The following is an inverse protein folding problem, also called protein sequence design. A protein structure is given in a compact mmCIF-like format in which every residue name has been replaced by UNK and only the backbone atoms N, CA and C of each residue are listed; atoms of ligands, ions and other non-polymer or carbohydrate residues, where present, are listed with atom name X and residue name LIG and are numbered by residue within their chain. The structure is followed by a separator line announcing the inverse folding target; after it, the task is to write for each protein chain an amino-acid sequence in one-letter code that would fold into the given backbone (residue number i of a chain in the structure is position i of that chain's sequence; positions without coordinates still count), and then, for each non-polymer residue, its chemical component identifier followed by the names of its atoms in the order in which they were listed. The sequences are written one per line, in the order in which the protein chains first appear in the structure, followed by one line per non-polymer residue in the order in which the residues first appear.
data_IF_319469675133
#
_entry.id   IF_319469675133
#
_cell.length_a   1.000
_cell.length_b   1.000
_cell.length_c   1.000
_cell.angle_alpha   90.00
_cell.angle_beta   90.00
_cell.angle_gamma   90.00
#
_symmetry.space_group_name_H-M   'P 1'
#
loop_
_entity.id
_entity.type
_entity.pdbx_description
1 polymer ?
#
# COMPACT_ATOMS: atom_id res chain seq x y z
N UNK A 1 -9.79 -1.10 28.64
CA UNK A 1 -10.29 -1.84 29.84
C UNK A 1 -9.56 -3.56 29.62
N UNK A 2 -9.87 -4.30 28.47
CA UNK A 2 -8.79 -5.57 28.81
C UNK A 2 -7.85 -5.43 28.83
N UNK A 3 -6.99 -4.54 27.84
CA UNK A 3 -5.11 -4.54 28.10
C UNK A 3 -4.88 -4.25 29.49
N UNK A 4 -5.41 -2.78 29.67
CA UNK A 4 -5.06 -2.82 31.28
C UNK A 4 -5.10 -4.01 32.51
N UNK A 5 -6.21 -4.90 32.27
CA UNK A 5 -6.37 -5.80 33.24
C UNK A 5 -5.26 -6.81 32.19
N UNK A 6 -5.08 -7.56 31.92
CA UNK A 6 -4.28 -8.04 31.16
C UNK A 6 -2.83 -7.91 31.45
N UNK A 7 -2.84 -6.78 31.47
CA UNK A 7 -1.24 -6.01 31.42
C UNK A 7 -1.21 -5.91 33.46
N UNK A 8 -2.16 -5.78 34.08
CA UNK A 8 -1.97 -5.70 35.83
C UNK A 8 -2.01 -7.40 36.26
N UNK A 9 -2.52 -8.02 35.20
CA UNK A 9 -2.47 -9.87 35.54
C UNK A 9 -1.17 -10.58 35.37
N UNK A 10 -0.32 -9.99 34.72
CA UNK A 10 0.55 -10.37 34.07
C UNK A 10 1.95 -9.77 35.28
N UNK A 11 1.72 -8.63 35.40
CA UNK A 11 2.93 -7.75 36.53
C UNK A 11 2.22 -8.63 38.18
N UNK A 12 1.35 -9.20 38.19
CA UNK A 12 1.00 -10.06 39.41
C UNK A 12 1.04 -11.21 39.51
N UNK A 13 1.50 -12.17 38.83
CA UNK A 13 1.68 -13.36 38.13
C UNK A 13 2.54 -13.75 36.58
N UNK A 14 3.63 -14.24 37.62
CA UNK A 14 4.91 -15.08 36.79
C UNK A 14 4.44 -16.19 35.16
N UNK A 15 2.62 -16.86 35.84
CA UNK A 15 2.53 -18.04 35.60
C UNK A 15 0.88 -18.17 34.48
N UNK A 16 0.30 -17.02 35.05
CA UNK A 16 -0.97 -16.95 34.06
C UNK A 16 -1.27 -16.10 33.62
N UNK A 17 -1.38 -16.94 32.20
CA UNK A 17 -1.47 -16.09 30.90
C UNK A 17 -3.13 -16.36 30.28
N UNK A 18 -3.96 -15.69 30.41
CA UNK A 18 -5.35 -16.00 30.14
C UNK A 18 -5.90 -15.37 29.23
N UNK A 19 -6.15 -16.09 27.84
CA UNK A 19 -6.77 -15.12 26.57
C UNK A 19 -7.80 -15.02 26.41
N UNK A 20 -8.32 -13.80 25.77
CA UNK A 20 -9.73 -13.73 25.41
C UNK A 20 -9.43 -13.34 23.94
N UNK A 21 -10.82 -13.95 23.52
CA UNK A 21 -10.84 -13.51 22.29
C UNK A 21 -12.44 -13.73 21.80
N UNK A 22 -13.28 -13.07 20.82
CA UNK A 22 -14.58 -13.20 20.28
C UNK A 22 -15.16 -13.72 19.36
N UNK A 23 -14.60 -15.41 19.90
CA UNK A 23 -15.15 -16.13 18.63
C UNK A 23 -14.76 -17.75 19.49
N UNK A 24 -15.92 -18.11 19.98
CA UNK A 24 -16.04 -19.67 21.25
C UNK A 24 -15.59 -21.03 20.17
N UNK A 25 -14.76 -20.95 18.61
CA UNK A 25 -14.33 -21.97 18.26
C UNK A 25 -12.79 -22.17 17.45
N UNK A 26 -11.85 -21.03 18.51
CA UNK A 26 -10.68 -21.38 18.37
C UNK A 26 -9.85 -21.89 19.83
N UNK A 27 -9.58 -22.81 19.57
CA UNK A 27 -8.94 -23.12 20.60
C UNK A 27 -6.87 -22.57 21.12
N UNK A 28 -7.11 -22.33 22.15
CA UNK A 28 -5.89 -21.33 22.23
C UNK A 28 -4.29 -22.53 22.12
N UNK A 29 -4.26 -21.47 21.29
CA UNK A 29 -2.80 -21.98 20.85
C UNK A 29 -2.48 -21.58 18.98
N UNK A 30 -3.59 -21.03 18.48
CA UNK A 30 -3.66 -20.37 17.26
C UNK A 30 -3.20 -19.10 17.44
N UNK A 31 -2.28 -18.26 18.23
CA UNK A 31 -1.53 -16.91 18.05
C UNK A 31 0.30 -17.57 18.25
N UNK A 32 0.51 -18.95 17.99
CA UNK A 32 2.09 -19.16 17.68
C UNK A 32 1.99 -20.45 16.53
N UNK A 33 1.12 -20.64 16.09
CA UNK A 33 0.92 -21.13 14.55
C UNK A 33 -0.03 -21.09 14.48
N UNK A 34 -0.45 -20.45 12.82
CA UNK A 34 -1.71 -19.73 11.77
C UNK A 34 -2.57 -19.52 12.08
N UNK A 35 -3.66 -19.30 11.15
CA UNK A 35 -4.82 -18.87 11.12
C UNK A 35 -5.71 -18.31 11.84
N UNK A 36 -5.63 -17.18 12.71
CA UNK A 36 -6.47 -16.20 13.70
C UNK A 36 -6.22 -14.87 12.42
N UNK A 37 -7.42 -15.09 12.06
CA UNK A 37 -7.95 -13.06 11.38
C UNK A 37 -7.65 -12.34 12.76
N UNK A 38 -6.86 -12.02 13.00
CA UNK A 38 -6.42 -10.64 14.03
C UNK A 38 -6.64 -8.85 13.20
N UNK A 39 -7.75 -8.30 13.94
CA UNK A 39 -7.55 -6.87 13.24
C UNK A 39 -7.20 -6.31 14.63
N UNK A 40 -5.46 -5.61 14.63
CA UNK A 40 -5.52 -4.59 15.33
C UNK A 40 -6.70 -3.65 15.46
N UNK A 41 -6.93 -3.48 16.79
CA UNK A 41 -7.57 -2.38 17.23
C UNK A 41 -7.32 -1.61 18.42
N UNK A 42 -6.22 -0.44 17.86
CA UNK A 42 -6.49 0.16 19.37
C UNK A 42 -5.38 0.60 20.88
N UNK A 43 -4.18 1.43 20.27
CA UNK A 43 -3.59 1.73 21.65
C UNK A 43 -2.77 1.20 22.36
N UNK A 44 -2.33 -0.44 22.21
CA UNK A 44 -1.44 -1.16 22.77
C UNK A 44 -1.57 -2.32 22.05
N UNK A 45 -0.19 -2.16 21.08
CA UNK A 45 -0.01 -3.42 20.40
C UNK A 45 0.29 -4.77 21.40
N UNK A 46 0.22 -5.99 20.30
CA UNK A 46 0.69 -7.24 21.24
C UNK A 46 1.84 -7.35 21.37
N UNK A 47 2.05 -8.02 22.53
CA UNK A 47 3.46 -8.41 22.71
C UNK A 47 4.38 -9.23 21.83
N UNK A 48 4.17 -9.52 20.57
CA UNK A 48 4.60 -10.98 19.45
C UNK A 48 5.16 -10.09 18.60
N UNK A 49 5.30 -8.92 18.06
CA UNK A 49 5.96 -8.18 16.84
C UNK A 49 7.47 -8.73 16.72
N UNK A 50 7.99 -9.04 18.37
CA UNK A 50 9.69 -8.70 18.41
C UNK A 50 9.90 -10.43 19.91
N UNK A 51 9.49 -11.51 18.66
CA UNK A 51 9.72 -12.70 19.33
C UNK A 51 11.42 -13.39 19.58
N UNK A 52 11.92 -12.69 20.16
CA UNK A 52 13.55 -12.98 20.71
C UNK A 52 14.39 -14.52 20.65
N UNK A 53 12.66 -15.24 21.11
CA UNK A 53 13.25 -17.01 21.33
C UNK A 53 11.56 -17.27 20.96
N UNK A 54 12.02 -18.63 21.06
CA UNK A 54 11.05 -19.92 21.08
C UNK A 54 11.46 -21.17 21.26
N UNK A 55 10.68 -22.14 22.19
CA UNK A 55 11.11 -23.54 22.37
C UNK A 55 9.72 -24.36 21.55
N UNK A 56 9.79 -24.84 21.37
CA UNK A 56 8.79 -26.00 20.80
C UNK A 56 9.37 -27.41 20.84
N UNK A 57 8.07 -28.48 21.27
CA UNK A 57 8.14 -29.54 21.27
C UNK A 57 7.50 -30.23 20.05
N UNK A 58 8.26 -30.95 19.83
CA UNK A 58 7.69 -31.88 18.21
C UNK A 58 7.21 -33.28 18.27
N UNK A 59 6.77 -33.73 17.63
CA UNK A 59 5.88 -34.82 17.68
C UNK A 59 6.56 -36.26 18.43
N UNK A 60 7.86 -36.05 18.46
CA UNK A 60 8.34 -36.85 18.70
C UNK A 60 9.17 -36.92 20.44
N UNK A 61 8.49 -35.61 20.90
CA UNK A 61 8.56 -35.11 22.70
C UNK A 61 10.06 -34.22 22.51
N UNK A 62 10.77 -33.96 21.08
CA UNK A 62 12.16 -33.23 21.56
C UNK A 62 11.77 -31.58 21.31
N UNK A 63 12.28 -31.12 22.86
CA UNK A 63 12.48 -29.68 22.99
C UNK A 63 13.62 -29.10 22.19
N UNK A 64 13.02 -28.06 20.96
CA UNK A 64 13.81 -27.54 20.13
C UNK A 64 13.79 -25.73 20.35
N UNK A 65 14.89 -25.60 20.91
CA UNK A 65 15.32 -23.89 21.06
C UNK A 65 15.19 -23.25 19.69
N UNK A 66 15.19 -22.08 19.27
CA UNK A 66 15.53 -21.11 18.30
C UNK A 66 16.95 -21.62 17.56
N UNK A 67 18.03 -21.75 17.70
CA UNK A 67 18.62 -22.80 16.77
C UNK A 67 19.03 -24.11 16.31
N UNK A 68 18.25 -24.78 17.20
CA UNK A 68 17.63 -26.27 16.72
C UNK A 68 16.78 -26.39 15.96
N UNK A 69 15.77 -25.27 15.95
CA UNK A 69 14.83 -25.19 15.25
C UNK A 69 15.01 -24.83 13.78
N UNK A 70 15.69 -24.31 13.35
CA UNK A 70 15.80 -23.59 12.15
C UNK A 70 15.54 -22.72 12.25
N UNK A 71 15.71 -21.46 10.98
CA UNK A 71 15.46 -20.42 10.16
C UNK A 71 13.98 -20.44 9.72
N UNK A 72 13.72 -21.33 8.81
CA UNK A 72 12.36 -21.65 8.31
C UNK A 72 11.38 -21.78 9.25
N UNK A 73 11.60 -22.97 10.33
CA UNK A 73 10.63 -23.44 11.36
C UNK A 73 10.59 -22.22 11.92
N UNK A 74 11.55 -21.44 12.29
CA UNK A 74 11.83 -20.31 13.84
C UNK A 74 10.44 -19.26 13.36
N UNK A 75 10.82 -18.96 11.79
CA UNK A 75 9.76 -18.02 10.70
C UNK A 75 8.45 -18.47 10.94
N UNK A 76 7.97 -19.38 10.12
CA UNK A 76 6.77 -20.11 10.60
C UNK A 76 6.25 -20.36 11.52
N UNK A 77 6.57 -20.30 12.85
CA UNK A 77 5.96 -19.88 14.29
C UNK A 77 6.07 -18.58 14.46
N UNK A 78 6.58 -17.76 13.98
CA UNK A 78 7.24 -15.99 14.64
C UNK A 78 5.92 -15.29 13.57
N UNK A 79 5.52 -15.78 12.01
CA UNK A 79 4.79 -15.41 10.94
C UNK A 79 4.20 -16.15 10.25
N UNK A 80 3.62 -16.89 10.55
CA UNK A 80 3.13 -18.46 9.74
C UNK A 80 1.78 -17.88 8.88
N UNK A 81 1.77 -16.55 8.15
CA UNK A 81 1.22 -16.16 6.55
C UNK A 81 1.51 -15.39 6.06
N UNK A 82 3.00 -14.23 6.74
CA UNK A 82 3.02 -13.36 5.44
C UNK A 82 1.66 -11.85 5.43
N UNK A 83 1.00 -11.65 6.44
CA UNK A 83 -0.20 -10.80 6.81
C UNK A 83 -0.11 -10.04 7.20
N UNK A 84 0.30 -8.90 7.22
CA UNK A 84 0.21 -7.76 8.06
C UNK A 84 -1.09 -6.79 7.59
N UNK A 85 -1.66 -6.98 8.62
CA UNK A 85 -3.17 -6.05 8.44
C UNK A 85 -3.21 -5.27 9.89
N UNK A 86 -3.54 -4.04 9.38
CA UNK A 86 -3.24 -2.72 10.51
C UNK A 86 -4.17 -1.51 10.00
N UNK A 87 -5.17 -2.24 8.90
CA UNK A 87 -6.39 -1.61 8.44
C UNK A 87 -6.88 -0.97 9.89
N UNK A 88 -8.05 -0.02 9.85
CA UNK A 88 -8.90 1.25 10.54
C UNK A 88 -8.05 1.12 11.84
N UNK A 89 -6.77 2.12 11.63
CA UNK A 89 -5.89 2.23 12.80
C UNK A 89 -6.19 3.69 12.80
N UNK A 90 -5.09 4.46 14.24
CA UNK A 90 -4.50 6.21 14.12
C UNK A 90 -3.08 5.97 13.36
N UNK A 91 -2.55 4.95 12.67
CA UNK A 91 -1.51 5.02 12.16
C UNK A 91 -0.77 6.52 11.67
N UNK A 92 0.37 7.29 11.27
CA UNK A 92 0.87 8.26 11.27
C UNK A 92 2.10 8.56 10.76
N UNK A 93 2.65 9.13 9.63
CA UNK A 93 3.73 8.77 9.08
C UNK A 93 3.83 8.23 8.19
N UNK A 94 4.64 7.67 7.91
CA UNK A 94 5.25 6.97 6.17
C UNK A 94 5.21 5.79 6.23
N UNK A 95 5.43 4.89 5.36
CA UNK A 95 6.02 3.24 4.99
C UNK A 95 7.41 3.47 5.62
N UNK A 96 8.29 2.62 6.23
CA UNK A 96 9.15 2.59 7.07
C UNK A 96 10.28 1.91 5.67
N UNK A 97 11.29 1.99 5.66
CA UNK A 97 12.21 1.26 4.73
C UNK A 97 12.34 -0.15 5.07
N UNK A 98 12.36 -0.41 6.23
CA UNK A 98 12.46 -1.71 6.86
C UNK A 98 11.37 -2.60 6.57
N UNK A 99 10.57 -2.17 5.96
CA UNK A 99 9.57 -2.92 5.60
C UNK A 99 9.86 -3.73 3.80
N UNK A 100 10.44 -3.34 3.43
CA UNK A 100 11.51 -3.59 2.40
C UNK A 100 12.41 -5.24 2.13
N UNK A 101 12.39 -6.06 1.39
CA UNK A 101 12.48 -7.09 1.20
C UNK A 101 12.00 -8.39 2.60
N UNK A 102 10.84 -7.60 3.19
CA UNK A 102 10.32 -8.72 3.81
C UNK A 102 9.41 -9.76 3.48
N UNK A 103 8.98 -10.95 3.65
CA UNK A 103 8.46 -11.89 2.98
C UNK A 103 6.76 -11.64 3.14
N UNK A 104 6.44 -10.44 3.26
CA UNK A 104 5.01 -10.19 3.31
C UNK A 104 4.18 -10.35 2.28
N UNK A 105 2.98 -11.20 2.29
CA UNK A 105 2.17 -11.43 1.21
C UNK A 105 0.96 -10.16 0.89
N UNK A 106 0.38 -10.75 2.40
CA UNK A 106 -1.04 -9.67 2.46
C UNK A 106 -1.00 -8.43 3.01
N UNK A 107 -0.67 -7.00 2.65
CA UNK A 107 -0.57 -6.25 3.46
C UNK A 107 -1.52 -4.84 3.63
N UNK A 108 -1.98 -4.76 4.69
CA UNK A 108 -3.51 -3.99 4.81
C UNK A 108 -3.08 -3.00 5.18
N UNK A 109 -2.99 -1.80 5.25
CA UNK A 109 -3.01 -0.53 6.11
C UNK A 109 -4.08 0.78 5.37
N UNK A 110 -5.17 0.06 4.71
CA UNK A 110 -6.39 0.87 4.48
C UNK A 110 -6.80 1.79 5.76
N UNK A 111 -7.48 2.84 5.34
CA UNK A 111 -8.46 3.29 6.42
C UNK A 111 -8.43 3.47 7.40
N UNK A 112 -6.97 4.84 7.73
CA UNK A 112 -6.40 5.00 8.95
C UNK A 112 -7.19 6.40 9.04
N UNK A 113 -7.35 6.29 10.48
CA UNK A 113 -7.80 7.78 10.84
C UNK A 113 -7.17 8.75 10.82
N UNK A 114 -6.28 8.95 10.96
CA UNK A 114 -5.35 10.27 10.59
C UNK A 114 -4.35 10.32 9.25
N UNK A 115 -4.75 9.10 8.76
CA UNK A 115 -4.08 9.23 7.28
C UNK A 115 -2.49 8.78 6.86
N UNK A 116 -1.99 7.91 6.42
CA UNK A 116 -0.62 7.78 6.35
C UNK A 116 -0.64 8.60 4.79
N UNK A 117 0.82 9.04 5.09
CA UNK A 117 1.84 10.41 4.16
C UNK A 117 2.65 9.53 3.81
N UNK A 118 3.52 10.11 2.56
CA UNK A 118 4.48 9.71 2.03
C UNK A 118 4.34 8.58 0.90
N UNK A 119 5.55 8.28 0.27
CA UNK A 119 5.56 7.51 -1.08
C UNK A 119 5.47 5.96 -0.51
N UNK A 120 5.21 5.02 -1.62
CA UNK A 120 5.00 3.92 -1.48
C UNK A 120 6.38 2.60 -1.86
N UNK A 121 7.26 3.54 -2.24
CA UNK A 121 8.57 3.16 -3.35
C UNK A 121 9.34 1.69 -2.32
N UNK A 122 9.17 1.44 -0.62
CA UNK A 122 9.51 0.42 -0.36
C UNK A 122 8.83 -0.90 -1.08
N UNK A 123 7.86 -0.64 -1.34
CA UNK A 123 6.54 -2.20 -1.85
C UNK A 123 7.72 -2.45 -3.02
N UNK A 124 8.16 -1.75 -3.98
CA UNK A 124 8.94 -2.28 -4.94
C UNK A 124 10.20 -3.88 -4.54
N UNK A 125 10.82 -3.65 -3.39
CA UNK A 125 11.49 -4.49 -2.81
C UNK A 125 10.58 -5.70 -1.62
N UNK A 126 9.16 -5.68 -1.89
CA UNK A 126 8.82 -6.59 -1.54
C UNK A 126 7.89 -7.47 -2.44
N UNK A 127 8.83 -9.04 -2.65
CA UNK A 127 8.63 -9.35 -4.07
C UNK A 127 7.57 -10.59 -3.69
N UNK A 128 7.25 -10.56 -2.21
CA UNK A 128 6.36 -11.19 -1.98
C UNK A 128 4.82 -11.14 -2.03
N UNK A 129 4.42 -9.87 -2.63
CA UNK A 129 3.01 -9.23 -2.23
C UNK A 129 2.26 -9.84 -2.92
N UNK A 130 0.94 -10.49 -2.52
CA UNK A 130 -0.33 -11.58 -3.65
C UNK A 130 -1.34 -10.44 -2.87
N UNK A 131 -1.68 -9.47 -2.04
CA UNK A 131 -2.11 -8.47 -1.81
C UNK A 131 -1.60 -7.09 -1.29
N UNK A 132 -2.40 -6.17 -1.68
CA UNK A 132 -1.61 -4.74 -0.73
C UNK A 132 -3.46 -3.52 -0.92
N UNK A 133 -3.86 -3.59 0.28
CA UNK A 133 -4.89 -2.43 0.15
C UNK A 133 -3.97 -0.89 1.20
N UNK A 134 -3.97 0.30 0.54
CA UNK A 134 -3.69 0.82 0.90
C UNK A 134 -4.88 2.18 0.85
N UNK A 135 -5.87 1.99 0.55
CA UNK A 135 -6.94 2.84 0.55
C UNK A 135 -7.67 3.55 1.68
N UNK A 136 -7.75 4.56 1.25
CA UNK A 136 -8.13 5.97 2.21
C UNK A 136 -7.27 6.45 3.37
N UNK A 137 -5.96 6.51 2.58
CA UNK A 137 -4.66 7.35 3.13
C UNK A 137 -4.54 8.69 2.56
N UNK A 138 -3.19 8.81 2.38
CA UNK A 138 -3.04 10.45 1.67
C UNK A 138 -1.71 9.86 1.83
N UNK A 139 -1.30 8.50 0.48
CA UNK A 139 -0.14 8.61 -0.05
C UNK A 139 -0.05 9.28 -1.35
N UNK A 140 1.54 9.38 -1.59
CA UNK A 140 1.63 10.77 -2.37
C UNK A 140 2.65 10.26 -3.47
N UNK A 141 3.20 10.90 -4.68
CA UNK A 141 3.93 10.37 -5.10
C UNK A 141 3.80 9.52 -6.59
N UNK A 142 4.39 8.57 -7.21
CA UNK A 142 3.77 7.87 -8.09
C UNK A 142 3.50 6.30 -7.07
N UNK A 143 2.66 5.36 -8.50
CA UNK A 143 2.79 4.41 -7.91
C UNK A 143 4.24 3.68 -8.09
N UNK A 144 4.50 2.54 -7.35
CA UNK A 144 5.91 2.26 -7.42
C UNK A 144 6.37 1.15 -8.76
N UNK A 145 7.28 0.84 -8.41
CA UNK A 145 7.69 -0.28 -9.70
C UNK A 145 7.55 -1.12 -9.19
N UNK A 146 6.43 -1.92 -9.22
CA UNK A 146 6.19 -3.35 -8.80
C UNK A 146 5.96 -4.49 -9.84
N UNK A 147 7.48 -4.54 -10.62
CA UNK A 147 7.41 -5.47 -11.70
C UNK A 147 8.04 -7.01 -10.90
N UNK A 148 8.75 -6.91 -9.98
CA UNK A 148 9.12 -8.36 -9.55
C UNK A 148 8.13 -8.84 -8.10
N UNK A 149 6.77 -8.34 -7.84
CA UNK A 149 5.46 -8.79 -7.05
C UNK A 149 5.06 -9.77 -8.04
N UNK A 150 5.60 -10.71 -8.74
CA UNK A 150 4.59 -11.98 -9.55
C UNK A 150 3.22 -12.16 -9.30
N UNK A 151 3.47 -12.25 -7.77
CA UNK A 151 2.30 -12.69 -6.86
C UNK A 151 0.90 -11.79 -6.49
N UNK A 152 1.22 -10.54 -6.88
CA UNK A 152 0.20 -9.75 -7.02
C UNK A 152 -0.81 -9.51 -7.77
N UNK A 153 -1.47 -10.20 -7.15
CA UNK A 153 -3.15 -10.23 -7.60
C UNK A 153 -4.24 -9.02 -7.33
N UNK A 154 -3.98 -7.90 -5.88
CA UNK A 154 -5.32 -7.81 -5.50
C UNK A 154 -4.58 -6.21 -5.37
N UNK A 155 -4.63 -4.82 -5.91
CA UNK A 155 -4.20 -3.48 -5.39
C UNK A 155 -5.07 -2.36 -5.03
N UNK A 156 -5.32 -2.35 -4.13
CA UNK A 156 -6.47 -0.88 -3.62
C UNK A 156 -5.83 -0.05 -3.46
N UNK A 157 -5.72 0.77 -4.39
CA UNK A 157 -4.96 2.45 -4.00
C UNK A 157 -5.95 3.76 -3.84
N UNK A 158 -7.25 3.22 -4.29
CA UNK A 158 -8.42 4.47 -4.09
C UNK A 158 -8.15 5.54 -3.45
N UNK A 159 -8.81 6.63 -3.03
CA UNK A 159 -9.09 7.33 -1.94
C UNK A 159 -7.47 7.78 -1.51
N UNK A 160 -6.60 8.49 -2.32
CA UNK A 160 -4.85 8.47 -1.80
C UNK A 160 -4.69 9.75 -2.99
N UNK A 161 -3.74 10.39 -2.58
CA UNK A 161 -2.87 11.79 -3.36
C UNK A 161 -1.76 11.09 -4.13
N UNK A 162 -2.15 9.82 -4.98
CA UNK A 162 -1.26 9.47 -6.20
C UNK A 162 -1.36 10.25 -7.12
N UNK A 163 0.10 10.56 -7.85
CA UNK A 163 0.08 11.50 -8.54
C UNK A 163 0.86 10.57 -10.27
N UNK A 164 1.49 11.46 -10.80
CA UNK A 164 2.41 10.74 -12.04
C UNK A 164 1.41 9.68 -12.81
N UNK A 165 2.15 8.86 -14.20
CA UNK A 165 1.83 8.29 -14.74
C UNK A 165 1.63 6.57 -13.99
N UNK A 166 0.65 5.84 -14.39
CA UNK A 166 0.33 4.66 -14.08
C UNK A 166 1.68 3.89 -14.86
N UNK A 167 2.15 2.88 -13.92
CA UNK A 167 3.50 2.49 -14.62
C UNK A 167 3.05 1.34 -15.76
N UNK A 168 3.99 1.25 -16.66
CA UNK A 168 3.74 0.39 -17.91
C UNK A 168 4.08 -1.18 -16.86
N UNK A 169 4.68 -1.12 -16.24
CA UNK A 169 4.97 -2.57 -15.53
C UNK A 169 3.35 -3.35 -15.00
N UNK A 170 2.91 -2.18 -13.98
CA UNK A 170 2.06 -2.74 -13.25
C UNK A 170 0.85 -3.29 -14.21
N UNK A 171 0.58 -2.30 -15.34
CA UNK A 171 -0.08 -2.36 -16.74
C UNK A 171 -0.02 -4.41 -17.01
N UNK A 172 1.28 -4.74 -17.10
CA UNK A 172 1.71 -5.90 -17.26
C UNK A 172 2.05 -7.03 -16.37
N UNK A 173 1.95 -6.62 -15.12
CA UNK A 173 1.66 -7.91 -14.49
C UNK A 173 0.90 -8.94 -14.33
N UNK A 174 1.65 -10.12 -14.08
CA UNK A 174 1.10 -11.45 -14.95
C UNK A 174 -0.36 -12.11 -14.21
N UNK A 175 -0.34 -11.81 -12.87
CA UNK A 175 -1.33 -12.42 -12.22
C UNK A 175 -2.22 -10.83 -11.38
N UNK A 176 -2.17 -9.75 -11.77
CA UNK A 176 -3.14 -8.67 -11.72
C UNK A 176 -4.10 -9.11 -12.62
N UNK A 177 -5.47 -9.04 -11.31
CA UNK A 177 -7.03 -9.33 -11.01
C UNK A 177 -7.93 -8.39 -10.44
N UNK A 178 -7.65 -7.55 -9.83
CA UNK A 178 -8.41 -6.47 -9.32
C UNK A 178 -6.88 -5.59 -8.57
N UNK A 179 -7.96 -3.92 -9.64
CA UNK A 179 -6.81 -2.60 -8.88
C UNK A 179 -7.91 -1.71 -9.05
N UNK A 180 -7.84 -0.90 -7.93
CA UNK A 180 -8.56 0.45 -7.49
C UNK A 180 -7.58 1.55 -7.71
N UNK A 181 -7.74 2.74 -8.63
CA UNK A 181 -7.28 4.26 -8.71
C UNK A 181 -8.01 4.90 -8.61
N UNK A 182 -9.29 5.34 -8.37
CA UNK A 182 -10.37 6.10 -7.95
C UNK A 182 -10.09 7.08 -6.99
N UNK A 183 -10.32 8.01 -7.06
CA UNK A 183 -9.91 9.41 -5.96
C UNK A 183 -8.28 9.44 -5.49
N UNK A 184 -7.51 10.14 -6.87
CA UNK A 184 -6.28 10.43 -6.98
C UNK A 184 -5.95 11.36 -8.02
N UNK A 185 -4.69 11.74 -8.20
CA UNK A 185 -4.13 12.64 -9.07
C UNK A 185 -3.00 11.89 -9.72
N UNK A 186 -3.85 10.92 -10.17
CA UNK A 186 -2.73 10.30 -11.40
C UNK A 186 -2.93 11.11 -13.12
N UNK A 187 -1.81 11.07 -13.54
CA UNK A 187 -1.74 12.29 -14.72
C UNK A 187 -1.44 11.25 -15.85
N UNK A 188 -1.22 11.58 -17.07
CA UNK A 188 -0.76 11.11 -18.30
C UNK A 188 -1.97 10.37 -19.23
N UNK A 189 -1.92 9.55 -19.82
CA UNK A 189 -2.82 7.95 -21.05
C UNK A 189 -3.53 7.91 -19.68
N UNK A 190 -4.99 7.54 -20.09
CA UNK A 190 -5.41 6.91 -19.29
C UNK A 190 -5.54 5.07 -19.50
N UNK A 191 -5.13 4.45 -18.56
CA UNK A 191 -4.22 2.70 -18.98
C UNK A 191 -5.46 1.74 -18.83
N UNK A 192 -4.99 1.09 -19.90
CA UNK A 192 -5.20 0.05 -20.39
C UNK A 192 -4.77 -1.39 -20.27
N UNK A 193 -5.70 -1.61 -19.11
CA UNK A 193 -5.52 -2.98 -18.55
C UNK A 193 -6.07 -4.07 -19.50
N UNK A 194 -5.38 -5.60 -19.30
CA UNK A 194 -6.27 -6.55 -20.33
C UNK A 194 -7.60 -6.96 -19.39
N UNK A 195 -8.29 -7.39 -20.17
CA UNK A 195 -9.74 -7.66 -20.11
C UNK A 195 -9.88 -8.56 -18.67
N UNK A 196 -9.13 -9.45 -18.60
CA UNK A 196 -8.89 -10.58 -17.25
C UNK A 196 -9.03 -9.46 -16.11
N UNK A 197 -8.30 -8.29 -15.97
CA UNK A 197 -8.24 -7.46 -14.87
C UNK A 197 -9.63 -6.33 -14.57
N UNK A 198 -10.28 -6.35 -13.31
CA UNK A 198 -11.21 -6.02 -12.81
C UNK A 198 -10.61 -4.43 -12.38
N UNK A 199 -10.40 -3.58 -12.92
CA UNK A 199 -10.19 -2.17 -13.14
C UNK A 199 -11.10 -0.65 -12.59
N UNK A 200 -10.97 -0.20 -11.42
CA UNK A 200 -11.82 0.39 -11.00
C UNK A 200 -10.82 2.35 -10.75
N UNK A 201 -11.19 2.88 -12.00
CA UNK A 201 -10.36 4.18 -12.02
C UNK A 201 -11.36 5.38 -11.67
N UNK A 202 -12.74 5.84 -12.09
CA UNK A 202 -13.80 6.45 -12.00
C UNK A 202 -13.45 7.55 -12.55
N UNK A 203 -13.66 8.79 -12.15
CA UNK A 203 -13.33 10.32 -13.10
C UNK A 203 -12.44 11.21 -12.55
N UNK A 204 -12.29 10.91 -11.18
CA UNK A 204 -11.67 11.42 -10.41
C UNK A 204 -9.70 11.53 -10.14
N UNK A 205 -9.32 10.81 -11.14
CA UNK A 205 -7.91 11.15 -11.32
C UNK A 205 -7.70 12.23 -12.81
N UNK A 206 -6.41 12.52 -13.05
CA UNK A 206 -6.22 13.72 -13.76
C UNK A 206 -6.07 13.32 -15.17
N UNK A 207 -5.90 11.94 -15.96
CA UNK A 207 -5.69 11.89 -17.18
C UNK A 207 -5.91 12.48 -17.88
N UNK A 208 -5.42 12.55 -19.26
CA UNK A 208 -5.35 13.59 -20.32
C UNK A 208 -7.00 13.55 -20.97
N UNK A 209 -7.43 11.71 -20.99
CA UNK A 209 -8.57 11.55 -21.70
C UNK A 209 -9.35 10.54 -20.53
N UNK A 210 -10.52 10.50 -20.52
CA UNK A 210 -11.67 9.20 -20.08
C UNK A 210 -11.09 7.94 -21.26
N UNK A 211 -10.51 7.71 -21.99
CA UNK A 211 -10.35 6.68 -22.60
C UNK A 211 -9.35 6.26 -22.78
N UNK A 212 -8.81 4.90 -23.38
CA UNK A 212 -7.45 4.78 -23.92
C UNK A 212 -7.14 5.16 -25.01
N UNK A 213 -5.73 5.50 -24.96
CA UNK A 213 -4.96 6.34 -26.24
C UNK A 213 -4.02 7.22 -25.76
N UNK A 214 -3.31 7.95 -26.90
CA UNK A 214 -2.18 8.78 -26.25
C UNK A 214 -2.95 10.03 -26.14
N UNK A 215 -2.21 11.12 -25.46
CA UNK A 215 -2.37 12.25 -25.05
C UNK A 215 -1.96 13.23 -26.18
N UNK A 216 -2.29 14.39 -26.16
CA UNK A 216 -2.13 15.67 -26.92
C UNK A 216 -0.78 15.43 -26.73
N UNK A 217 0.29 15.60 -27.86
CA UNK A 217 1.62 15.71 -27.90
C UNK A 217 2.20 17.16 -27.46
N UNK A 218 1.14 18.37 -27.18
CA UNK A 218 1.60 19.13 -25.94
C UNK A 218 1.62 18.91 -24.82
N UNK A 219 0.37 17.96 -24.32
CA UNK A 219 0.08 18.01 -23.42
C UNK A 219 1.07 16.37 -22.36
N UNK A 220 1.79 15.83 -23.71
CA UNK A 220 2.75 15.09 -23.53
C UNK A 220 3.97 15.63 -23.05
N UNK A 221 4.19 16.84 -23.98
CA UNK A 221 5.47 17.53 -23.34
C UNK A 221 5.68 17.58 -22.18
N UNK A 222 4.62 18.92 -22.01
CA UNK A 222 4.23 18.82 -20.34
C UNK A 222 4.33 18.28 -19.04
N UNK A 223 4.03 16.93 -19.61
CA UNK A 223 4.05 16.07 -18.53
C UNK A 223 5.58 15.56 -17.80
N UNK A 224 6.54 15.46 -19.31
CA UNK A 224 7.58 14.92 -19.16
C UNK A 224 8.32 15.85 -18.21
N UNK A 225 8.48 17.32 -18.61
CA UNK A 225 9.24 18.46 -17.75
C UNK A 225 8.43 18.29 -16.21
N UNK A 226 7.38 18.01 -15.89
CA UNK A 226 6.29 17.76 -14.69
C UNK A 226 7.34 16.97 -14.09
N UNK A 227 8.15 15.89 -15.25
CA UNK A 227 9.05 14.90 -14.33
C UNK A 227 10.12 15.01 -13.92
N UNK A 228 10.78 16.27 -14.91
CA UNK A 228 12.40 16.62 -14.31
C UNK A 228 11.95 17.33 -13.22
N UNK A 229 10.87 18.27 -12.53
CA UNK A 229 10.77 19.07 -11.03
C UNK A 229 9.60 18.30 -10.05
N UNK A 230 9.95 16.68 -10.42
CA UNK A 230 9.31 16.19 -9.10
C UNK A 230 7.58 15.89 -8.99
N UNK A 231 6.74 16.31 -10.40
CA UNK A 231 5.76 16.64 -10.60
C UNK A 231 4.76 16.92 -9.09
N UNK A 232 5.00 17.88 -9.02
CA UNK A 232 4.12 18.88 -8.04
C UNK A 232 3.18 18.61 -7.97
N UNK A 233 2.30 18.65 -6.42
CA UNK A 233 0.55 18.58 -6.42
C UNK A 233 -0.16 19.60 -7.06
N UNK A 234 0.50 20.79 -7.03
CA UNK A 234 -0.37 21.93 -7.70
C UNK A 234 -0.73 21.89 -9.18
N UNK A 235 0.48 20.89 -10.13
CA UNK A 235 0.05 21.07 -11.57
C UNK A 235 -0.37 19.52 -11.59
N UNK A 236 -0.49 18.60 -11.02
CA UNK A 236 -1.42 17.66 -10.85
C UNK A 236 -2.66 17.87 -10.78
N UNK A 237 -3.17 18.64 -9.91
CA UNK A 237 -4.66 18.94 -9.69
C UNK A 237 -4.65 20.55 -10.82
N UNK A 238 -3.88 21.09 -11.23
CA UNK A 238 -4.23 22.35 -12.66
C UNK A 238 -4.19 21.74 -13.92
N UNK A 239 -3.75 20.82 -14.23
CA UNK A 239 -3.61 20.41 -15.19
C UNK A 239 -4.02 19.01 -15.75
N UNK A 240 -5.63 19.45 -16.26
CA UNK A 240 -6.21 18.13 -16.55
C UNK A 240 -6.84 17.97 -17.84
N UNK A 241 -6.90 16.74 -18.34
CA UNK A 241 -7.82 16.93 -19.55
C UNK A 241 -6.80 16.78 -20.84
N UNK A 242 -7.06 17.15 -22.34
CA UNK A 242 -5.90 16.61 -23.34
C UNK A 242 -5.50 18.09 -24.24
N UNK A 243 -6.25 19.30 -23.46
CA UNK A 243 -5.89 20.91 -24.12
C UNK A 243 -4.99 21.53 -23.00
N UNK A 244 -4.05 21.79 -22.81
CA UNK A 244 -3.10 22.41 -22.23
C UNK A 244 -3.44 24.18 -22.32
N UNK A 245 -3.97 24.24 -23.28
CA UNK A 245 -4.68 25.67 -23.51
C UNK A 245 -6.51 26.10 -23.15
N UNK A 246 -6.37 25.11 -22.35
CA UNK A 246 -8.07 25.14 -22.07
C UNK A 246 -8.14 24.96 -20.42
N UNK A 247 -7.56 26.06 -19.84
CA UNK A 247 -7.67 25.98 -18.43
C UNK A 247 -6.85 25.63 -17.43
N UNK A 248 -5.63 25.03 -17.91
CA UNK A 248 -4.52 25.08 -17.06
C UNK A 248 -3.93 26.04 -16.54
N UNK A 249 -3.67 26.10 -15.19
CA UNK A 249 -3.24 27.21 -14.40
C UNK A 249 -1.42 27.17 -14.95
N UNK A 250 -0.84 28.48 -14.75
CA UNK A 250 0.33 28.54 -15.35
C UNK A 250 0.70 28.59 -16.57
N UNK A 251 -0.25 28.92 -17.29
CA UNK A 251 0.26 28.76 -19.27
C UNK A 251 -0.67 29.60 -19.53
N UNK A 252 0.08 30.59 -20.75
CA UNK A 252 -0.92 31.37 -21.79
C UNK A 252 -0.65 30.52 -23.31
N UNK A 253 -1.24 30.98 -24.02
CA UNK A 253 -1.43 30.38 -25.05
C UNK A 253 -1.40 31.35 -26.58
N UNK A 254 -1.61 31.29 -27.44
CA UNK A 254 -1.46 32.11 -28.85
C UNK A 254 -2.96 32.90 -28.80
N UNK A 255 -3.26 33.72 -29.48
CA UNK A 255 -4.80 34.21 -29.80
C UNK A 255 -5.76 33.06 -30.77
N UNK A 256 -4.97 31.94 -30.98
CA UNK A 256 -5.68 30.87 -31.45
C UNK A 256 -5.93 29.78 -30.36
N UNK A 257 -5.66 29.56 -29.22
CA UNK A 257 -5.13 28.91 -28.59
C UNK A 257 -5.34 27.55 -28.74
N UNK A 258 -3.93 27.34 -29.28
CA UNK A 258 -3.45 26.35 -29.97
C UNK A 258 -2.33 26.13 -29.51
N UNK A 259 -1.43 27.18 -29.03
CA UNK A 259 0.29 26.74 -29.13
C UNK A 259 0.24 27.78 -27.52
N UNK A 260 1.30 26.84 -26.34
CA UNK A 260 1.24 27.60 -25.30
C UNK A 260 2.79 28.62 -25.61
N UNK A 261 2.53 29.87 -25.81
CA UNK A 261 3.87 30.91 -25.82
C UNK A 261 4.42 31.38 -24.11
N UNK A 262 3.60 30.86 -23.23
CA UNK A 262 4.52 31.45 -21.89
C UNK A 262 3.88 30.64 -21.23
N UNK A 263 4.95 30.11 -20.25
CA UNK A 263 4.77 29.39 -18.93
C UNK A 263 5.34 30.01 -17.91
N UNK A 264 4.77 30.37 -16.74
CA UNK A 264 4.40 31.34 -16.04
C UNK A 264 4.61 30.63 -14.60
N UNK A 265 5.36 30.02 -13.73
CA UNK A 265 5.55 29.01 -12.43
C UNK A 265 5.76 30.10 -11.29
N UNK A 266 6.03 31.60 -11.37
CA UNK A 266 5.95 32.39 -10.41
C UNK A 266 4.49 32.11 -9.42
N UNK A 267 5.99 32.65 -8.15
CA UNK A 267 4.94 32.02 -6.90
C UNK A 267 3.72 32.75 -6.63
#
# INVERSE_FOLDING_TARGET
MLGELYYRIWKKSEVYGLSGGIFPTVGIGGHLSSTGYGNMLSKHGLTIDHLIDAKLVDAKGRVLDTKAMGEDLFLAIRDGGGNLRLSYNNLTGSLLGSLGNSDIQNFWLNNQKQMLLGRIDVLSSTTQLSQVWLHANAFSGSISDLSNCSNLFDLQLRDNQFTRMVPPCLIRLPKLFNITLQNNKLQGPYPLFSSSVQVTIGNTNSFCKDTSGPCDPHVTAFLDVTGAIGYPMSLANAWKGNDACNGWRFLTCDSQGKNVTIVNMGK
#
